data_IF_056035179673
#
_entry.id   IF_056035179673
#
_cell.length_a   1.000
_cell.length_b   1.000
_cell.length_c   1.000
_cell.angle_alpha   90.00
_cell.angle_beta   90.00
_cell.angle_gamma   90.00
#
_symmetry.space_group_name_H-M   'P 1'
#
loop_
_entity.id
_entity.type
_entity.pdbx_description
1 polymer ?
#
# COMPACT_ATOMS: atom_id res chain seq x y z
N UNK A 1 -31.05 13.76 8.10
CA UNK A 1 -31.15 12.93 6.44
C UNK A 1 -31.26 11.49 7.16
N UNK A 2 -32.12 10.28 6.61
CA UNK A 2 -31.46 9.30 7.17
C UNK A 2 -30.15 8.69 6.66
N UNK A 3 -29.69 7.69 7.53
CA UNK A 3 -28.31 7.21 7.34
C UNK A 3 -27.92 6.36 5.92
N UNK A 4 -27.57 6.23 5.56
CA UNK A 4 -27.16 5.10 4.18
C UNK A 4 -26.80 3.77 4.91
N UNK A 5 -27.73 3.01 4.32
CA UNK A 5 -27.64 1.60 5.05
C UNK A 5 -26.92 0.68 4.20
N UNK A 6 -25.91 0.18 5.11
CA UNK A 6 -24.52 -1.12 4.32
C UNK A 6 -24.94 -2.35 4.87
N UNK A 7 -25.76 -3.10 3.47
CA UNK A 7 -25.94 -4.85 3.79
C UNK A 7 -24.75 -5.72 4.43
N UNK A 8 -24.03 -5.93 3.67
CA UNK A 8 -22.37 -6.13 3.63
C UNK A 8 -21.35 -5.86 4.80
N UNK A 9 -20.62 -6.29 5.49
CA UNK A 9 -19.80 -5.63 6.37
C UNK A 9 -18.24 -5.51 5.30
N UNK A 10 -17.72 -4.22 5.70
CA UNK A 10 -16.67 -4.20 5.55
C UNK A 10 -15.31 -4.75 6.68
N UNK A 11 -14.46 -5.61 6.41
CA UNK A 11 -13.63 -5.77 7.73
C UNK A 11 -12.83 -4.38 7.65
N UNK A 12 -13.32 -4.36 9.26
CA UNK A 12 -12.56 -3.23 10.27
C UNK A 12 -11.11 -3.42 10.48
N UNK A 13 -10.04 -3.43 10.12
CA UNK A 13 -8.71 -3.72 10.74
C UNK A 13 -8.55 -2.65 11.79
N UNK A 14 -8.35 -2.30 12.89
CA UNK A 14 -8.06 -1.15 13.79
C UNK A 14 -6.31 -1.62 13.85
N UNK A 15 -5.54 -0.12 14.42
CA UNK A 15 -4.10 -0.46 14.77
C UNK A 15 -3.90 0.46 15.79
N UNK A 16 -2.70 0.98 15.70
CA UNK A 16 -1.53 1.90 16.67
C UNK A 16 -1.26 2.84 17.05
N UNK A 17 -1.13 3.71 17.99
CA UNK A 17 -0.62 4.91 17.96
C UNK A 17 -1.50 6.01 17.93
N UNK A 18 -1.08 7.19 17.21
CA UNK A 18 -1.96 8.56 16.72
C UNK A 18 -2.60 8.10 15.68
N UNK A 19 -2.39 6.73 14.58
CA UNK A 19 -3.06 6.74 12.99
C UNK A 19 -4.84 6.17 14.09
N UNK A 20 -4.27 5.54 15.20
CA UNK A 20 -5.95 4.68 15.76
C UNK A 20 -6.79 5.63 16.53
N UNK A 21 -6.22 7.14 16.68
CA UNK A 21 -6.87 8.02 17.01
C UNK A 21 -7.37 8.44 16.20
N UNK A 22 -6.69 8.96 15.13
CA UNK A 22 -7.59 9.47 14.53
C UNK A 22 -8.34 8.53 13.42
N UNK A 23 -8.46 7.37 13.36
CA UNK A 23 -9.59 6.43 12.68
C UNK A 23 -10.59 6.64 13.57
N UNK A 24 -10.47 6.85 15.15
CA UNK A 24 -11.53 7.10 15.96
C UNK A 24 -12.41 8.07 15.51
N UNK A 25 -11.46 9.40 15.35
CA UNK A 25 -12.12 10.32 15.14
C UNK A 25 -12.59 10.64 13.40
N UNK A 26 -12.33 9.79 12.66
CA UNK A 26 -12.51 9.96 11.27
C UNK A 26 -14.32 9.09 11.24
N UNK A 27 -14.37 7.63 12.22
CA UNK A 27 -15.41 6.97 11.96
C UNK A 27 -15.97 8.34 13.00
N UNK A 28 -16.36 8.51 13.82
CA UNK A 28 -17.22 9.71 14.75
C UNK A 28 -17.47 11.13 13.62
N UNK A 29 -17.15 11.32 13.17
CA UNK A 29 -16.84 13.07 12.69
C UNK A 29 -17.73 12.72 11.35
N UNK A 30 -16.49 11.98 10.46
CA UNK A 30 -16.93 11.68 9.37
C UNK A 30 -18.07 10.86 8.56
N UNK A 31 -17.69 9.60 9.05
CA UNK A 31 -18.77 8.46 8.59
C UNK A 31 -19.97 8.10 9.34
N UNK A 32 -19.82 7.72 10.84
CA UNK A 32 -21.20 7.25 11.69
C UNK A 32 -22.26 8.56 12.02
N UNK A 33 -22.17 9.93 11.24
CA UNK A 33 -23.11 10.90 11.03
C UNK A 33 -24.17 10.58 9.52
N UNK A 34 -23.79 10.07 8.52
CA UNK A 34 -23.91 9.64 7.21
C UNK A 34 -24.48 8.19 6.94
N UNK A 35 -23.82 7.30 7.86
CA UNK A 35 -24.40 5.96 7.47
C UNK A 35 -24.14 5.40 8.62
N UNK A 36 -24.75 3.94 8.29
CA UNK A 36 -24.98 2.72 9.05
C UNK A 36 -23.99 2.17 9.06
N UNK A 37 -22.58 2.28 9.66
CA UNK A 37 -21.59 1.73 9.44
C UNK A 37 -21.11 0.15 9.99
N UNK A 38 -21.63 -0.97 8.94
CA UNK A 38 -21.61 -2.38 8.88
C UNK A 38 -19.96 -2.79 9.24
N UNK A 39 -19.56 -3.17 10.17
CA UNK A 39 -18.05 -3.90 9.81
C UNK A 39 -18.18 -5.08 10.61
N UNK A 40 -17.41 -5.84 10.54
CA UNK A 40 -16.76 -7.30 11.01
C UNK A 40 -15.39 -6.50 11.44
N UNK A 41 -15.17 -6.39 12.93
CA UNK A 41 -13.84 -5.32 13.36
C UNK A 41 -12.74 -6.48 13.94
N UNK A 42 -11.73 -6.52 13.88
CA UNK A 42 -10.69 -6.75 14.24
C UNK A 42 -9.64 -6.02 14.87
N UNK A 43 -9.20 -6.00 16.17
CA UNK A 43 -8.40 -5.26 16.84
C UNK A 43 -6.47 -5.46 16.51
N UNK A 44 -6.48 -4.88 15.54
CA UNK A 44 -4.47 -5.36 15.11
C UNK A 44 -3.35 -4.55 16.00
N UNK A 45 -4.12 -3.61 16.90
CA UNK A 45 -3.04 -3.04 17.76
C UNK A 45 -1.85 -4.15 18.37
N UNK A 46 -0.68 -3.55 18.54
CA UNK A 46 -0.03 -4.41 19.38
C UNK A 46 -0.04 -5.62 20.57
N UNK A 47 -0.44 -4.90 21.10
CA UNK A 47 -1.42 -5.41 22.52
C UNK A 47 -2.21 -6.59 22.47
N UNK A 48 -3.17 -6.44 21.73
CA UNK A 48 -4.36 -7.77 21.40
C UNK A 48 -3.62 -8.38 20.55
N UNK A 49 -2.51 -7.95 19.71
CA UNK A 49 -2.07 -9.14 18.85
C UNK A 49 -1.27 -9.73 19.21
N UNK A 50 -0.60 -9.41 20.57
CA UNK A 50 0.48 -9.86 21.64
C UNK A 50 -0.24 -10.88 22.73
N UNK A 51 -1.88 -10.37 22.76
CA UNK A 51 -2.45 -11.54 23.46
C UNK A 51 -2.86 -12.71 22.81
N UNK A 52 -3.54 -12.92 21.40
CA UNK A 52 -3.85 -13.47 20.52
C UNK A 52 -2.73 -14.11 19.75
N UNK A 53 -1.52 -14.37 20.14
CA UNK A 53 -0.42 -14.69 19.72
C UNK A 53 -0.45 -14.55 18.19
N UNK A 54 -0.35 -13.05 17.60
CA UNK A 54 -0.94 -12.85 16.39
C UNK A 54 -1.95 -13.47 15.46
N UNK A 55 -2.67 -14.53 16.16
CA UNK A 55 -3.84 -14.83 15.25
C UNK A 55 -5.37 -13.84 14.74
N UNK A 56 -5.42 -12.84 15.71
CA UNK A 56 -6.30 -12.04 15.26
C UNK A 56 -5.70 -11.27 13.86
N UNK A 57 -4.44 -11.54 13.46
CA UNK A 57 -4.02 -10.91 12.02
C UNK A 57 -4.45 -11.72 10.79
N UNK A 58 -4.18 -13.14 11.15
CA UNK A 58 -4.79 -14.37 10.76
C UNK A 58 -6.40 -14.32 10.29
N UNK A 59 -6.77 -13.87 11.08
CA UNK A 59 -8.90 -14.41 11.27
C UNK A 59 -8.71 -13.30 10.23
N UNK A 60 -8.26 -11.88 10.60
CA UNK A 60 -8.66 -10.42 9.23
C UNK A 60 -8.65 -10.95 8.10
N UNK A 61 -7.10 -11.08 7.59
CA UNK A 61 -7.16 -11.45 6.73
C UNK A 61 -7.72 -12.63 5.68
N UNK A 62 -8.48 -13.56 6.84
CA UNK A 62 -9.19 -14.67 6.14
C UNK A 62 -10.97 -14.22 6.30
N UNK A 63 -11.08 -13.16 7.01
CA UNK A 63 -12.41 -12.41 6.73
C UNK A 63 -12.81 -11.13 5.83
N UNK A 64 -11.15 -11.02 5.13
CA UNK A 64 -10.92 -10.20 3.95
C UNK A 64 -11.61 -11.15 2.87
N UNK A 65 -11.11 -12.77 2.64
CA UNK A 65 -11.12 -13.14 1.88
C UNK A 65 -12.79 -13.78 1.97
N UNK A 66 -13.58 -13.93 2.73
CA UNK A 66 -14.82 -14.01 2.88
C UNK A 66 -16.05 -12.87 2.36
N UNK A 67 -15.78 -11.26 3.12
CA UNK A 67 -16.03 -10.14 2.60
C UNK A 67 -15.57 -9.27 1.57
N UNK A 68 -14.55 -9.29 1.18
CA UNK A 68 -14.28 -9.19 -0.22
C UNK A 68 -13.46 -8.13 -0.20
N UNK A 69 -14.07 -7.04 0.72
CA UNK A 69 -13.32 -5.66 1.33
C UNK A 69 -12.65 -5.70 2.87
N UNK A 70 -11.73 -4.52 3.07
CA UNK A 70 -11.37 -4.56 4.36
C UNK A 70 -10.53 -3.12 4.06
N UNK A 71 -10.50 -2.52 5.32
CA UNK A 71 -9.67 -1.44 5.67
C UNK A 71 -9.35 -1.48 6.82
N UNK A 72 -8.01 -1.10 6.64
CA UNK A 72 -6.67 -1.23 7.63
C UNK A 72 -6.23 0.18 7.99
N UNK A 73 -6.29 0.27 9.34
CA UNK A 73 -5.30 1.24 10.41
C UNK A 73 -3.61 0.44 10.22
N UNK A 74 -3.26 1.84 10.20
CA UNK A 74 -1.20 1.43 10.28
C UNK A 74 -1.41 0.80 11.60
N UNK A 75 -0.65 -0.06 11.62
CA UNK A 75 0.26 -1.38 13.08
C UNK A 75 1.47 -1.14 12.93
N UNK A 76 1.99 -1.48 14.30
CA UNK A 76 3.50 -1.72 15.04
C UNK A 76 4.05 -2.66 13.96
N UNK A 77 5.19 -2.90 13.50
CA UNK A 77 6.05 -4.11 13.40
C UNK A 77 7.17 -3.50 14.51
N UNK A 78 6.80 -4.94 15.35
CA UNK A 78 7.93 -4.41 16.85
C UNK A 78 9.48 -4.49 16.38
N UNK A 79 10.04 -3.97 16.87
CA UNK A 79 11.61 -4.05 17.06
C UNK A 79 11.82 -4.17 18.36
N UNK A 80 13.42 -4.28 18.70
CA UNK A 80 13.75 -4.73 20.48
C UNK A 80 13.65 -3.45 21.12
N UNK A 81 13.44 -2.32 21.19
CA UNK A 81 12.58 -0.96 21.66
C UNK A 81 11.02 -1.39 22.13
N UNK A 82 10.64 -2.00 21.28
CA UNK A 82 8.67 -2.16 21.42
C UNK A 82 8.97 -3.85 21.90
N UNK A 83 9.85 -4.50 21.97
CA UNK A 83 9.44 -5.42 22.92
C UNK A 83 9.37 -5.49 24.45
N UNK A 84 10.44 -4.53 24.68
CA UNK A 84 10.35 -3.85 26.04
C UNK A 84 9.61 -2.58 26.51
N UNK A 85 9.29 -2.28 25.60
CA UNK A 85 8.00 -0.68 26.03
C UNK A 85 6.46 -1.61 25.99
N UNK A 86 6.07 -2.55 24.91
CA UNK A 86 4.71 -3.10 25.01
C UNK A 86 5.28 -4.74 25.78
N UNK A 87 6.02 -5.29 26.64
CA UNK A 87 6.46 -6.33 26.90
C UNK A 87 5.59 -7.87 26.56
N UNK A 88 6.27 -7.86 25.20
CA UNK A 88 5.89 -8.80 24.59
C UNK A 88 6.52 -9.72 24.42
N UNK A 89 5.79 -10.49 24.33
CA UNK A 89 5.98 -12.22 24.30
C UNK A 89 7.14 -12.78 23.39
N UNK A 90 7.46 -12.31 22.06
CA UNK A 90 8.25 -12.25 20.91
C UNK A 90 8.15 -10.99 20.19
N UNK A 91 8.79 -10.99 19.01
CA UNK A 91 8.97 -10.23 17.88
C UNK A 91 8.33 -10.09 16.89
N UNK A 92 6.85 -10.01 17.02
CA UNK A 92 5.91 -10.52 16.04
C UNK A 92 5.83 -9.82 14.42
N UNK A 93 6.13 -10.67 13.49
CA UNK A 93 5.90 -10.31 12.25
C UNK A 93 4.85 -8.88 11.46
N UNK A 94 5.31 -8.52 10.91
CA UNK A 94 4.65 -7.86 10.54
C UNK A 94 2.99 -7.72 9.70
N UNK A 95 1.87 -7.26 10.61
CA UNK A 95 0.80 -7.72 10.05
C UNK A 95 0.59 -7.45 8.40
N UNK A 96 1.25 -6.50 7.39
CA UNK A 96 0.89 -6.57 6.35
C UNK A 96 1.34 -7.53 5.44
N UNK A 97 2.73 -7.59 6.17
CA UNK A 97 3.38 -9.24 5.34
C UNK A 97 2.28 -10.44 5.74
N UNK A 98 1.72 -10.77 6.88
CA UNK A 98 0.66 -11.81 6.77
C UNK A 98 -0.13 -11.55 6.35
N UNK A 99 -0.99 -10.33 6.33
CA UNK A 99 -1.90 -10.59 5.57
C UNK A 99 -1.69 -10.27 3.82
N UNK A 100 -0.91 -9.68 3.59
CA UNK A 100 -0.36 -10.09 2.04
C UNK A 100 0.15 -11.33 1.32
N UNK A 101 0.49 -11.68 2.46
CA UNK A 101 1.11 -13.67 2.14
C UNK A 101 -0.38 -14.50 1.94
N UNK A 102 -1.66 -13.92 2.80
CA UNK A 102 -2.54 -14.72 3.01
C UNK A 102 -3.72 -14.62 2.24
N UNK A 103 -3.71 -13.43 1.45
CA UNK A 103 -4.70 -12.80 0.19
C UNK A 103 -3.93 -13.13 -0.95
N UNK A 104 -2.15 -12.88 -0.89
CA UNK A 104 -1.58 -12.62 -2.44
C UNK A 104 -2.24 -11.98 -3.36
N UNK A 105 -1.67 -11.17 -3.70
CA UNK A 105 -1.80 -9.63 -4.60
C UNK A 105 -0.79 -9.03 -5.32
N UNK A 106 -1.34 -7.52 -5.26
CA UNK A 106 -0.77 -6.29 -6.06
C UNK A 106 -1.41 -5.43 -5.06
N UNK A 107 -0.03 -4.45 -4.68
CA UNK A 107 -0.42 -3.19 -3.61
C UNK A 107 0.05 -1.85 -4.34
N UNK A 108 -1.24 -1.74 -5.03
CA UNK A 108 -1.44 -0.20 -5.88
C UNK A 108 -1.42 0.86 -4.92
N UNK A 109 -0.09 1.80 -5.13
CA UNK A 109 0.09 3.16 -4.51
C UNK A 109 -0.44 4.23 -5.17
N UNK A 110 -0.93 5.19 -4.99
CA UNK A 110 -1.31 6.54 -5.80
C UNK A 110 -0.95 7.72 -5.20
N UNK A 111 -0.74 8.31 -5.59
CA UNK A 111 -0.68 9.81 -4.65
C UNK A 111 -1.82 10.65 -5.30
N UNK A 112 -2.54 11.34 -3.76
CA UNK A 112 -3.40 12.12 -3.93
C UNK A 112 -3.42 13.49 -3.75
N UNK A 113 -3.69 13.87 -5.60
CA UNK A 113 -3.02 15.24 -6.15
C UNK A 113 -3.99 16.45 -5.80
N UNK A 114 -3.55 17.38 -5.19
CA UNK A 114 -4.29 18.73 -4.75
C UNK A 114 -3.97 19.65 -4.80
N UNK A 115 -4.50 20.71 -5.62
CA UNK A 115 -3.99 21.94 -6.28
C UNK A 115 -3.47 22.81 -4.91
N UNK A 116 -2.26 23.58 -5.29
CA UNK A 116 -1.57 24.15 -4.48
C UNK A 116 -0.67 23.18 -3.48
N UNK A 117 -0.66 21.96 -3.54
CA UNK A 117 0.87 21.36 -3.20
C UNK A 117 1.27 20.59 -4.26
N UNK A 118 2.09 21.46 -5.25
CA UNK A 118 3.22 20.98 -6.27
C UNK A 118 4.15 19.67 -5.90
N UNK A 119 4.20 18.87 -6.81
CA UNK A 119 4.79 17.90 -7.21
C UNK A 119 6.42 18.39 -7.37
N UNK A 120 7.41 18.15 -6.28
CA UNK A 120 8.87 18.53 -6.66
C UNK A 120 9.21 18.55 -8.02
N UNK A 121 8.77 17.50 -8.86
CA UNK A 121 9.30 17.22 -10.08
C UNK A 121 8.02 18.01 -11.11
N UNK A 122 8.91 19.05 -11.85
CA UNK A 122 7.81 20.05 -12.10
C UNK A 122 7.42 19.46 -13.29
N UNK A 123 7.43 18.58 -13.88
CA UNK A 123 7.12 17.79 -14.90
C UNK A 123 5.87 16.77 -15.14
N UNK A 124 5.48 16.70 -13.41
CA UNK A 124 4.78 15.67 -13.02
C UNK A 124 3.45 16.05 -13.39
N UNK A 125 2.37 15.50 -13.62
CA UNK A 125 1.30 17.01 -14.09
C UNK A 125 -0.11 15.57 -13.54
N UNK A 126 0.26 14.25 -13.55
CA UNK A 126 -0.74 13.66 -13.20
C UNK A 126 -0.55 12.17 -12.23
N UNK A 127 -1.17 11.60 -11.77
CA UNK A 127 -1.19 11.00 -11.03
C UNK A 127 0.19 9.53 -11.33
N UNK A 128 1.43 8.99 -10.13
CA UNK A 128 1.97 7.75 -10.91
C UNK A 128 1.79 6.80 -10.02
N UNK A 129 0.90 5.65 -10.46
CA UNK A 129 0.91 4.56 -9.63
C UNK A 129 1.55 3.97 -9.52
N UNK A 130 1.96 2.99 -8.18
CA UNK A 130 2.90 2.18 -8.27
C UNK A 130 2.19 0.81 -7.92
N UNK A 131 2.48 -0.10 -8.84
CA UNK A 131 2.12 -1.42 -8.78
C UNK A 131 3.35 -2.16 -8.08
N UNK A 132 3.53 -2.65 -6.95
CA UNK A 132 4.45 -3.32 -6.29
C UNK A 132 3.77 -4.94 -5.82
N UNK A 133 4.60 -5.83 -6.35
CA UNK A 133 4.03 -7.43 -6.40
C UNK A 133 4.32 -7.42 -4.89
N UNK A 134 3.65 -7.98 -4.15
CA UNK A 134 3.23 -8.35 -2.52
C UNK A 134 4.19 -9.12 -2.09
N UNK A 135 4.86 -10.46 -2.59
CA UNK A 135 5.70 -11.61 -2.70
C UNK A 135 6.87 -11.25 -3.39
N UNK A 136 7.40 -12.74 -2.50
CA UNK A 136 9.12 -12.81 -2.65
C UNK A 136 10.35 -11.60 -2.91
N UNK A 137 10.98 -11.42 -3.14
CA UNK A 137 12.41 -10.94 -3.05
C UNK A 137 12.94 -11.05 -1.99
N UNK A 138 13.48 -9.67 -1.16
CA UNK A 138 14.14 -9.71 0.19
C UNK A 138 13.04 -9.99 1.31
N UNK A 139 11.88 -9.54 0.79
CA UNK A 139 10.61 -9.98 1.57
C UNK A 139 10.70 -11.67 1.86
N UNK A 140 11.02 -12.42 1.39
CA UNK A 140 11.16 -13.70 1.66
C UNK A 140 12.11 -14.34 1.50
N UNK A 141 13.18 -13.74 1.80
CA UNK A 141 14.61 -14.46 2.21
C UNK A 141 15.52 -15.43 2.92
N UNK A 142 16.45 -15.78 2.99
CA UNK A 142 17.12 -16.96 3.75
C UNK A 142 18.23 -16.04 3.60
N UNK A 143 18.80 -16.12 5.17
CA UNK A 143 20.24 -15.33 5.11
C UNK A 143 21.29 -15.66 6.17
N UNK A 144 22.67 -16.03 5.93
CA UNK A 144 23.77 -16.35 6.62
C UNK A 144 25.00 -15.25 6.89
N UNK A 145 25.14 -15.60 7.97
CA UNK A 145 26.71 -15.19 8.14
C UNK A 145 27.48 -16.29 7.72
N UNK A 146 28.81 -16.21 7.21
CA UNK A 146 29.47 -17.01 7.02
C UNK A 146 31.17 -16.77 8.28
N UNK A 147 31.40 -17.21 8.86
CA UNK A 147 32.62 -17.17 9.80
C UNK A 147 33.94 -17.42 8.77
N UNK A 148 34.36 -17.97 8.09
CA UNK A 148 35.72 -17.92 7.52
C UNK A 148 35.69 -18.69 6.48
N UNK A 149 36.79 -18.83 5.56
CA UNK A 149 37.24 -19.56 4.50
C UNK A 149 35.91 -20.65 4.11
N UNK A 150 35.49 -20.88 3.06
CA UNK A 150 34.74 -22.17 2.81
C UNK A 150 33.97 -21.54 1.08
N UNK A 151 32.74 -22.30 1.07
CA UNK A 151 32.07 -21.97 -0.32
C UNK A 151 30.77 -21.93 0.07
N UNK A 152 30.08 -21.39 -0.77
CA UNK A 152 28.29 -21.22 -0.50
C UNK A 152 27.64 -21.64 -2.06
N UNK A 153 26.54 -22.50 -2.00
CA UNK A 153 25.81 -23.10 -3.34
C UNK A 153 24.49 -22.80 -2.86
N UNK A 154 23.72 -22.92 -4.35
CA UNK A 154 22.74 -22.93 -4.06
C UNK A 154 22.34 -24.23 -4.76
N UNK A 155 21.36 -25.20 -3.70
CA UNK A 155 21.35 -26.41 -4.00
C UNK A 155 19.96 -26.69 -3.86
N UNK A 156 19.30 -27.17 -5.37
CA UNK A 156 17.73 -27.80 -5.72
C UNK A 156 17.70 -28.96 -5.38
N UNK A 157 16.78 -30.05 -4.93
CA UNK A 157 16.84 -31.12 -4.74
C UNK A 157 15.17 -31.39 -5.31
N UNK A 158 15.34 -31.76 -6.55
CA UNK A 158 13.99 -32.22 -6.81
C UNK A 158 13.25 -33.49 -6.00
N UNK A 159 12.20 -34.23 -5.71
CA UNK A 159 11.34 -34.81 -5.60
C UNK A 159 11.76 -36.29 -5.90
N UNK A 160 12.65 -36.79 -7.02
CA UNK A 160 13.59 -37.73 -7.06
C UNK A 160 14.89 -37.93 -6.49
N UNK A 161 15.18 -36.91 -6.08
CA UNK A 161 16.09 -36.79 -5.53
C UNK A 161 17.53 -36.32 -6.42
N UNK A 162 17.33 -35.94 -7.48
CA UNK A 162 18.28 -35.05 -8.68
C UNK A 162 18.57 -33.98 -7.94
N UNK A 163 20.26 -33.58 -7.81
CA UNK A 163 20.44 -32.35 -7.81
C UNK A 163 20.72 -31.57 -8.45
N UNK A 164 21.14 -30.21 -8.41
CA UNK A 164 21.38 -29.12 -9.15
C UNK A 164 21.93 -28.07 -8.19
N UNK A 165 23.25 -28.32 -8.56
CA UNK A 165 24.25 -26.86 -7.81
C UNK A 165 24.56 -25.98 -8.27
N UNK A 166 24.62 -24.68 -8.55
CA UNK A 166 25.36 -23.55 -8.47
C UNK A 166 26.08 -23.37 -7.25
N UNK A 167 27.47 -22.53 -7.75
CA UNK A 167 28.33 -22.25 -6.74
C UNK A 167 27.90 -20.54 -6.47
N UNK A 168 27.42 -19.98 -5.25
CA UNK A 168 27.40 -18.55 -5.31
C UNK A 168 28.65 -18.16 -4.78
N UNK A 169 29.93 -18.46 -4.17
CA UNK A 169 30.77 -17.62 -3.99
C UNK A 169 32.12 -18.79 -3.12
N UNK A 170 33.14 -18.56 -3.43
CA UNK A 170 34.30 -18.96 -2.63
C UNK A 170 34.72 -18.31 -1.93
N UNK A 171 34.62 -18.22 -0.49
CA UNK A 171 34.83 -17.67 0.72
C UNK A 171 36.37 -17.56 0.92
N UNK A 172 37.10 -16.39 0.60
CA UNK A 172 38.48 -16.01 1.92
C UNK A 172 39.05 -16.00 3.11
N UNK A 173 37.59 -15.59 3.34
CA UNK A 173 37.17 -15.30 5.04
C UNK A 173 35.81 -14.89 5.04
N UNK A 174 35.74 -14.04 6.72
CA UNK A 174 34.11 -13.74 6.85
C UNK A 174 33.16 -13.16 5.52
N UNK A 175 32.08 -13.34 5.82
CA UNK A 175 31.10 -12.52 4.67
C UNK A 175 29.86 -12.84 5.28
N UNK A 176 28.61 -12.62 4.06
CA UNK A 176 27.47 -12.72 4.41
C UNK A 176 26.96 -13.31 3.02
N UNK A 177 25.64 -14.19 3.41
CA UNK A 177 25.12 -14.72 1.59
C UNK A 177 23.53 -14.49 2.07
N UNK A 178 22.62 -14.40 0.63
CA UNK A 178 21.45 -14.06 1.24
C UNK A 178 20.63 -15.07 0.30
N UNK A 179 19.89 -15.89 0.05
CA UNK A 179 19.25 -16.47 -1.11
C UNK A 179 17.54 -15.99 -0.70
N UNK A 180 17.01 -15.54 -2.21
CA UNK A 180 15.75 -15.16 -2.35
C UNK A 180 15.23 -16.39 -3.47
N UNK A 181 13.53 -16.05 -3.40
CA UNK A 181 12.80 -16.68 -4.25
C UNK A 181 11.70 -16.03 -4.92
N UNK A 182 11.19 -16.52 -6.35
CA UNK A 182 9.53 -15.97 -5.79
C UNK A 182 8.90 -17.36 -6.61
N UNK A 183 7.62 -17.00 -7.06
CA UNK A 183 6.66 -18.52 -7.79
C UNK A 183 6.22 -17.62 -9.15
N UNK A 184 6.30 -18.55 -9.65
CA UNK A 184 5.56 -18.13 -11.45
C UNK A 184 4.14 -17.78 -11.41
N UNK A 185 3.00 -18.62 -10.59
CA UNK A 185 2.12 -18.44 -9.95
C UNK A 185 1.83 -17.41 -9.79
N UNK A 186 2.56 -16.21 -8.67
CA UNK A 186 2.66 -15.44 -8.19
C UNK A 186 2.89 -14.13 -8.95
N UNK A 187 4.16 -14.39 -9.87
CA UNK A 187 4.55 -13.66 -10.84
C UNK A 187 2.87 -13.10 -11.85
N UNK A 188 2.87 -14.61 -12.09
CA UNK A 188 1.55 -14.75 -13.25
C UNK A 188 0.19 -13.97 -12.64
N UNK A 189 -0.34 -13.83 -10.95
CA UNK A 189 -0.95 -13.29 -10.75
C UNK A 189 -1.08 -11.46 -10.80
N UNK A 190 0.52 -11.27 -10.20
CA UNK A 190 1.00 -9.94 -10.43
C UNK A 190 0.62 -9.10 -11.88
N UNK A 191 0.96 -9.56 -13.07
CA UNK A 191 0.63 -9.45 -13.74
C UNK A 191 -0.62 -9.55 -14.41
N UNK A 192 -1.54 -10.40 -13.95
CA UNK A 192 -3.19 -10.17 -14.39
C UNK A 192 -3.07 -8.84 -13.72
N UNK A 193 -3.23 -9.02 -12.21
CA UNK A 193 -3.71 -8.06 -11.29
C UNK A 193 -3.42 -6.43 -12.11
N UNK A 194 -1.99 -5.72 -12.89
CA UNK A 194 -1.60 -4.82 -13.15
C UNK A 194 -2.26 -4.47 -14.47
N UNK A 195 -2.93 -5.67 -15.10
CA UNK A 195 -3.33 -5.39 -16.44
C UNK A 195 -4.60 -5.09 -16.34
N UNK A 196 -5.28 -5.59 -15.90
CA UNK A 196 -6.78 -5.59 -15.35
C UNK A 196 -7.00 -3.99 -14.47
N UNK A 197 -6.22 -3.75 -13.94
CA UNK A 197 -6.07 -1.98 -12.87
C UNK A 197 -6.07 -1.33 -14.43
N UNK A 198 -4.62 -1.46 -15.21
CA UNK A 198 -4.96 -0.61 -16.04
C UNK A 198 -5.91 -0.37 -17.18
N UNK A 199 -6.50 -1.52 -17.11
CA UNK A 199 -7.82 -1.40 -18.39
C UNK A 199 -9.28 -0.72 -17.78
N UNK A 200 -9.38 -1.14 -16.02
CA UNK A 200 -10.05 -0.35 -15.12
C UNK A 200 -9.78 1.18 -15.24
N UNK A 201 -8.40 1.65 -14.61
CA UNK A 201 -8.17 2.70 -15.07
C UNK A 201 -7.96 3.61 -16.23
N UNK A 202 -8.30 2.71 -17.50
CA UNK A 202 -7.61 3.51 -18.37
C UNK A 202 -6.13 4.10 -18.59
N UNK A 203 -5.33 3.46 -17.99
CA UNK A 203 -3.91 4.05 -17.91
C UNK A 203 -2.61 3.17 -18.39
N UNK A 204 -1.95 3.48 -18.90
CA UNK A 204 -0.51 2.85 -19.53
C UNK A 204 -0.46 2.30 -18.21
N UNK A 205 0.67 1.14 -18.83
CA UNK A 205 1.29 0.15 -17.94
C UNK A 205 2.59 -0.06 -18.39
N UNK A 206 3.59 0.50 -17.18
CA UNK A 206 5.00 0.39 -17.48
C UNK A 206 5.66 -0.63 -16.92
N UNK A 207 5.90 -1.60 -17.02
CA UNK A 207 6.84 -2.87 -16.30
C UNK A 207 8.70 -2.61 -15.93
N UNK A 208 8.99 -2.76 -14.92
CA UNK A 208 10.32 -2.91 -15.11
C UNK A 208 11.23 -3.53 -13.85
N UNK A 209 12.18 -4.46 -15.27
CA UNK A 209 13.04 -5.18 -14.28
C UNK A 209 14.64 -5.20 -14.06
N UNK A 210 15.75 -5.64 -13.71
CA UNK A 210 17.04 -5.85 -14.25
C UNK A 210 17.22 -7.01 -14.81
N UNK A 211 16.66 -7.37 -15.80
CA UNK A 211 16.97 -8.51 -16.75
C UNK A 211 18.31 -8.45 -17.37
N UNK A 212 18.48 -8.11 -17.66
CA UNK A 212 19.94 -8.01 -18.26
C UNK A 212 21.50 -8.30 -17.49
N UNK A 213 20.75 -8.25 -15.96
CA UNK A 213 21.91 -8.48 -15.01
C UNK A 213 21.20 -10.03 -14.04
N UNK A 214 20.40 -10.05 -13.57
CA UNK A 214 19.58 -11.33 -13.13
C UNK A 214 18.69 -11.64 -13.97
N UNK A 215 19.39 -12.48 -14.80
CA UNK A 215 19.15 -12.93 -16.34
C UNK A 215 18.04 -14.69 -16.19
N UNK A 216 18.15 -14.78 -15.12
CA UNK A 216 16.91 -16.11 -14.58
C UNK A 216 16.22 -15.01 -14.27
N UNK A 217 16.30 -14.88 -12.60
CA UNK A 217 14.79 -14.42 -11.91
C UNK A 217 14.31 -13.51 -12.62
N UNK A 218 14.97 -11.57 -12.98
CA UNK A 218 14.21 -11.00 -13.54
C UNK A 218 13.52 -11.20 -14.79
N UNK A 219 14.38 -12.28 -15.45
CA UNK A 219 13.68 -12.45 -16.79
C UNK A 219 12.82 -13.39 -16.60
N UNK A 220 12.68 -14.19 -15.61
CA UNK A 220 11.64 -14.98 -15.35
C UNK A 220 10.20 -13.88 -15.61
N UNK A 221 10.45 -12.72 -14.71
CA UNK A 221 9.22 -11.88 -14.81
C UNK A 221 9.07 -11.46 -16.15
N UNK A 222 9.69 -10.83 -16.68
CA UNK A 222 9.72 -10.13 -18.12
C UNK A 222 9.04 -11.22 -19.05
N UNK A 223 9.44 -12.28 -18.93
CA UNK A 223 8.53 -13.61 -19.95
C UNK A 223 6.81 -13.80 -19.58
N UNK A 224 7.16 -14.23 -18.09
CA UNK A 224 5.57 -14.01 -17.67
C UNK A 224 4.41 -13.09 -18.29
N UNK A 225 4.59 -11.91 -17.78
CA UNK A 225 4.33 -10.66 -18.16
C UNK A 225 4.19 -10.26 -19.78
N UNK A 226 5.50 -10.44 -20.67
CA UNK A 226 5.02 -10.95 -22.58
C UNK A 226 4.12 -11.92 -22.67
N UNK A 227 4.22 -12.95 -21.93
CA UNK A 227 3.05 -14.21 -22.93
C UNK A 227 1.82 -13.67 -22.03
N UNK A 228 1.43 -13.36 -20.88
CA UNK A 228 0.14 -12.84 -20.74
C UNK A 228 -0.27 -12.28 -21.28
N UNK A 229 0.46 -10.75 -21.32
CA UNK A 229 -0.10 -9.50 -22.41
C UNK A 229 -0.92 -10.01 -23.71
N UNK A 230 0.29 -11.11 -24.38
CA UNK A 230 0.08 -10.91 -25.92
C UNK A 230 -0.71 -12.32 -25.87
N UNK A 231 -0.92 -12.82 -25.07
CA UNK A 231 -2.07 -13.97 -25.01
C UNK A 231 -3.95 -13.44 -24.22
N UNK A 232 -3.76 -12.91 -23.73
CA UNK A 232 -4.81 -12.32 -23.09
C UNK A 232 -5.19 -10.64 -23.20
N UNK A 233 -4.11 -9.47 -23.11
CA UNK A 233 -4.72 -8.74 -23.00
C UNK A 233 -4.41 -7.39 -24.06
N UNK A 234 -3.44 -8.25 -25.28
CA UNK A 234 -2.94 -7.11 -26.11
C UNK A 234 -3.98 -6.66 -26.83
N UNK A 235 -4.80 -7.30 -27.27
CA UNK A 235 -6.43 -6.52 -27.81
C UNK A 235 -7.15 -5.15 -27.41
N UNK A 236 -7.18 -5.75 -25.99
CA UNK A 236 -8.39 -5.09 -24.67
C UNK A 236 -7.46 -4.23 -24.59
N UNK A 237 -6.44 -4.13 -24.27
CA UNK A 237 -5.53 -2.47 -24.31
C UNK A 237 -5.49 -1.87 -25.89
N UNK A 238 -5.40 -2.23 -26.75
CA UNK A 238 -5.63 -1.63 -28.35
C UNK A 238 -7.22 -1.36 -28.36
N UNK A 239 -8.10 -2.00 -27.96
CA UNK A 239 -9.32 -1.29 -27.60
C UNK A 239 -9.54 -0.22 -26.20
N UNK A 240 -8.85 -0.54 -25.27
CA UNK A 240 -8.91 0.62 -24.30
C UNK A 240 -8.29 2.29 -24.78
N UNK A 241 -7.53 1.78 -25.80
CA UNK A 241 -6.40 3.02 -26.26
C UNK A 241 -4.85 3.49 -25.10
N UNK A 242 -4.83 2.16 -24.73
CA UNK A 242 -3.93 2.03 -23.78
C UNK A 242 -2.80 0.80 -24.18
N UNK A 243 -1.52 1.69 -23.69
CA UNK A 243 -0.48 0.58 -23.97
C UNK A 243 0.42 -0.20 -22.55
N UNK A 244 1.08 -1.29 -23.17
CA UNK A 244 2.04 -1.73 -22.33
C UNK A 244 3.64 -1.92 -22.46
N UNK A 245 4.71 -1.22 -21.75
CA UNK A 245 5.82 -1.10 -21.95
C UNK A 245 6.79 -1.85 -20.66
N UNK A 246 7.61 -2.42 -20.91
CA UNK A 246 8.57 -2.89 -20.84
C UNK A 246 10.10 -2.05 -20.84
N UNK A 247 10.48 -2.39 -19.81
CA UNK A 247 12.52 -1.72 -20.06
C UNK A 247 12.95 -1.61 -18.96
N UNK A 248 14.20 -1.56 -18.64
CA UNK A 248 15.17 -2.03 -17.45
C UNK A 248 15.05 -0.64 -16.23
N UNK A 249 14.66 -1.77 -15.01
CA UNK A 249 14.50 -0.09 -13.76
C UNK A 249 15.36 0.60 -14.02
N UNK A 250 16.44 0.92 -14.15
CA UNK A 250 17.08 2.11 -14.43
C UNK A 250 17.09 2.85 -15.40
N UNK A 251 16.09 2.55 -16.43
CA UNK A 251 16.09 3.87 -17.53
C UNK A 251 14.56 3.91 -17.39
N UNK A 252 13.67 2.95 -16.80
CA UNK A 252 12.55 3.37 -15.89
C UNK A 252 12.75 4.46 -15.02
N UNK A 253 13.40 4.70 -14.31
CA UNK A 253 13.38 5.63 -13.31
C UNK A 253 13.82 7.26 -14.15
N UNK A 254 14.83 7.03 -15.12
CA UNK A 254 15.27 8.20 -15.71
C UNK A 254 13.73 8.45 -16.83
N UNK A 255 13.03 7.49 -17.26
CA UNK A 255 12.00 8.28 -18.00
C UNK A 255 11.05 8.77 -17.23
N UNK A 256 10.63 8.04 -15.54
CA UNK A 256 9.72 8.59 -14.78
C UNK A 256 10.24 10.21 -14.31
N UNK A 257 11.04 10.59 -14.12
CA UNK A 257 11.55 11.69 -13.84
C UNK A 257 11.55 12.66 -14.96
N UNK A 258 11.17 12.44 -16.15
CA UNK A 258 11.21 13.02 -17.96
C UNK A 258 9.45 13.14 -17.93
N UNK A 259 8.80 12.39 -17.39
CA UNK A 259 7.35 12.01 -17.76
C UNK A 259 6.37 13.33 -17.29
N UNK A 260 4.99 13.30 -17.67
CA UNK A 260 3.96 13.65 -17.25
C UNK A 260 3.43 13.00 -16.30
N UNK A 261 3.42 11.64 -15.74
CA UNK A 261 2.76 10.82 -15.17
C UNK A 261 1.58 10.80 -16.09
N UNK A 262 0.38 9.41 -15.08
CA UNK A 262 -0.74 9.54 -15.47
C UNK A 262 -0.51 7.82 -15.92
N UNK A 263 0.28 7.17 -15.35
CA UNK A 263 0.29 6.02 -16.00
C UNK A 263 0.22 4.67 -14.85
N UNK A 264 0.46 2.98 -14.99
CA UNK A 264 0.93 2.35 -13.65
C UNK A 264 2.61 2.24 -14.03
N UNK A 265 3.07 2.01 -12.76
CA UNK A 265 4.55 1.44 -12.99
C UNK A 265 4.55 0.29 -12.09
N UNK A 266 4.56 -0.65 -12.61
CA UNK A 266 4.49 -2.06 -11.71
C UNK A 266 6.29 -2.73 -11.87
N UNK A 267 6.30 -2.72 -10.75
CA UNK A 267 7.95 -3.27 -9.79
C UNK A 267 8.05 -4.59 -9.02
N UNK A 268 8.87 -4.99 -8.68
CA UNK A 268 8.91 -6.36 -8.32
C UNK A 268 8.78 -5.49 -6.49
N UNK A 269 8.67 -6.49 -5.62
CA UNK A 269 8.38 -5.93 -4.54
C UNK A 269 9.15 -4.86 -3.27
N UNK A 270 10.63 -5.12 -3.66
CA UNK A 270 11.57 -4.21 -3.31
C UNK A 270 11.33 -2.98 -4.24
N UNK A 271 11.66 -3.00 -4.69
CA UNK A 271 11.27 -1.54 -5.79
C UNK A 271 10.22 -1.24 -6.08
N UNK A 272 9.79 -1.74 -6.11
CA UNK A 272 7.96 -0.77 -5.48
C UNK A 272 8.17 -0.27 -4.09
N UNK A 273 8.55 -0.86 -3.27
CA UNK A 273 8.19 -0.52 -1.90
C UNK A 273 9.04 0.58 -2.21
N UNK A 274 10.41 1.17 -2.75
CA UNK A 274 11.12 2.03 -2.70
C UNK A 274 10.90 3.08 -3.36
N UNK A 275 10.16 2.65 -4.54
CA UNK A 275 10.19 3.55 -5.63
C UNK A 275 8.01 3.87 -5.45
N UNK A 276 7.53 3.29 -4.59
CA UNK A 276 6.38 4.02 -4.02
C UNK A 276 6.90 5.04 -3.08
N UNK A 277 7.79 5.12 -1.87
CA UNK A 277 7.97 6.24 -1.31
C UNK A 277 8.61 7.24 -1.77
N UNK A 278 9.35 6.60 -2.71
CA UNK A 278 10.26 8.11 -3.62
C UNK A 278 9.06 8.76 -4.65
N UNK A 279 8.54 8.52 -4.84
CA UNK A 279 6.82 8.85 -6.19
C UNK A 279 6.00 9.84 -4.72
N UNK A 280 6.00 9.33 -3.52
CA UNK A 280 4.83 9.96 -2.57
C UNK A 280 5.41 11.03 -2.20
N UNK A 281 6.76 10.90 -1.72
CA UNK A 281 7.43 12.22 -1.23
C UNK A 281 7.98 13.44 -2.53
N UNK A 282 7.86 12.85 -3.77
CA UNK A 282 7.77 13.90 -4.82
C UNK A 282 6.39 14.42 -5.03
N UNK A 283 5.41 14.40 -4.57
CA UNK A 283 4.33 14.48 -4.95
C UNK A 283 3.90 15.38 -3.37
N UNK A 284 5.07 15.08 -2.73
CA UNK A 284 4.43 15.94 -1.11
C UNK A 284 4.47 15.66 0.07
N UNK A 285 4.14 14.52 -0.13
CA UNK A 285 3.69 13.42 1.58
C UNK A 285 2.87 12.28 1.57
N UNK A 286 3.61 11.35 2.26
CA UNK A 286 3.65 9.99 2.73
C UNK A 286 1.97 9.74 2.82
N UNK A 287 1.63 10.70 3.75
CA UNK A 287 0.00 11.24 4.31
C UNK A 287 -0.43 11.48 3.22
N UNK A 288 -0.19 11.77 1.89
CA UNK A 288 -1.16 11.86 0.76
C UNK A 288 -0.98 10.84 -0.54
N UNK A 289 -0.62 9.63 -0.12
CA UNK A 289 -0.76 8.29 -0.76
C UNK A 289 -1.65 7.43 -0.21
N UNK A 290 -2.57 7.02 -1.31
CA UNK A 290 -3.59 5.54 -1.15
C UNK A 290 -2.99 4.36 -1.08
N UNK A 291 -3.12 3.50 -0.69
CA UNK A 291 -3.25 1.99 -0.90
C UNK A 291 -4.26 1.19 -0.60
N UNK A 292 -4.28 -0.03 -1.81
CA UNK A 292 -4.86 -1.38 -2.00
C UNK A 292 -3.99 -2.31 -2.44
N UNK A 293 -4.00 -3.43 -1.09
CA UNK A 293 -3.73 -4.65 -1.85
C UNK A 293 -5.11 -5.63 -2.62
N UNK A 294 -4.61 -5.73 -4.12
CA UNK A 294 -5.64 -6.20 -4.95
C UNK A 294 -5.27 -7.51 -4.95
N UNK A 295 -5.91 -8.91 -4.52
CA UNK A 295 -6.06 -10.11 -4.80
C UNK A 295 -6.17 -10.68 -6.01
N UNK A 296 -5.59 -11.68 -6.36
CA UNK A 296 -6.16 -12.07 -8.04
C UNK A 296 -7.72 -12.43 -7.77
N UNK A 297 -7.94 -13.16 -6.26
CA UNK A 297 -9.33 -13.54 -6.46
C UNK A 297 -10.31 -12.52 -6.07
N UNK A 298 -10.54 -11.19 -6.50
CA UNK A 298 -10.78 -10.13 -5.91
C UNK A 298 -11.00 -9.32 -4.56
N UNK A 299 -10.12 -9.78 -3.70
CA UNK A 299 -10.21 -9.33 -2.35
C UNK A 299 -9.51 -8.30 -2.72
N UNK A 300 -10.04 -6.99 -1.64
CA UNK A 300 -9.54 -5.67 -1.38
C UNK A 300 -9.19 -5.35 -0.21
N UNK A 301 -8.06 -4.81 -0.33
CA UNK A 301 -8.16 -3.90 1.50
C UNK A 301 -6.97 -2.89 1.11
N UNK A 302 -7.71 -1.46 1.62
CA UNK A 302 -7.66 -0.27 1.24
C UNK A 302 -6.75 0.08 2.82
N UNK A 303 -5.51 0.80 2.65
CA UNK A 303 -4.94 1.46 3.97
C UNK A 303 -4.15 2.75 3.96
N UNK A 304 -3.92 3.08 4.45
CA UNK A 304 -3.00 4.56 4.46
C UNK A 304 -1.27 3.83 4.15
N UNK A 305 -0.61 4.39 3.59
CA UNK A 305 0.47 3.74 3.33
C UNK A 305 1.78 4.51 4.17
N UNK A 306 1.28 5.30 4.95
CA UNK A 306 1.95 5.70 6.10
C UNK A 306 2.29 4.63 7.27
N UNK A 307 3.03 5.15 8.33
CA UNK A 307 3.04 4.00 9.63
C UNK A 307 2.44 5.06 10.90
N UNK A 308 2.20 4.41 11.93
CA UNK A 308 1.67 4.75 12.79
C UNK A 308 1.77 6.68 14.02
N UNK A 309 2.50 7.02 12.96
CA UNK A 309 3.09 8.39 13.49
C UNK A 309 3.45 8.61 15.13
N UNK A 310 4.29 7.28 15.55
CA UNK A 310 4.66 7.12 16.60
C UNK A 310 4.78 8.74 17.57
N UNK A 311 5.89 9.69 16.72
CA UNK A 311 5.85 10.68 17.41
C UNK A 311 4.98 11.94 17.99
N UNK A 312 3.91 11.48 17.20
CA UNK A 312 2.85 12.65 17.37
C UNK A 312 2.27 11.95 18.53
N UNK A 313 2.07 10.42 18.56
CA UNK A 313 1.50 9.92 20.01
C UNK A 313 1.72 10.22 20.88
N UNK A 314 3.34 10.11 21.01
CA UNK A 314 4.28 10.88 22.86
C UNK A 314 3.22 11.83 22.82
N UNK A 315 3.63 12.62 21.95
CA UNK A 315 3.31 14.04 22.09
C UNK A 315 1.59 14.16 22.87
N UNK A 316 0.80 13.59 21.79
CA UNK A 316 -0.74 13.06 22.39
C UNK A 316 -1.19 12.61 23.98
N UNK A 317 -0.38 11.81 23.98
CA UNK A 317 -0.36 11.20 25.47
C UNK A 317 0.50 12.13 26.59
N UNK A 318 1.20 13.27 25.93
CA UNK A 318 1.38 14.54 27.32
C UNK A 318 0.46 15.51 27.50
N UNK A 319 -0.59 15.74 26.15
CA UNK A 319 -1.88 16.57 26.15
C UNK A 319 -1.26 17.53 25.03
N UNK A 320 -0.31 17.18 24.53
CA UNK A 320 -0.06 18.35 23.33
C UNK A 320 -1.00 17.88 21.79
N UNK A 321 -0.85 19.54 21.59
CA UNK A 321 -1.57 19.03 20.31
C UNK A 321 -0.74 18.77 19.72
N UNK A 322 -1.27 18.06 18.06
CA UNK A 322 -0.55 17.24 17.00
C UNK A 322 -1.31 17.96 15.84
N UNK A 323 -0.58 18.10 14.80
CA UNK A 323 -1.06 18.29 13.25
C UNK A 323 -0.55 17.25 12.39
N UNK A 324 -1.50 16.21 12.83
CA UNK A 324 -1.21 14.79 11.79
C UNK A 324 -2.27 14.75 11.07
N UNK A 325 -1.53 14.39 9.83
CA UNK A 325 -1.86 14.52 8.19
C UNK A 325 -3.28 13.11 8.19
N UNK A 326 -4.31 13.28 8.47
CA UNK A 326 -5.57 11.98 8.31
C UNK A 326 -5.92 11.71 6.73
N UNK A 327 -5.83 12.38 6.06
CA UNK A 327 -5.92 12.64 4.00
C UNK A 327 -5.87 11.12 3.76
N UNK A 328 -4.85 10.23 3.93
CA UNK A 328 -4.41 9.11 3.45
C UNK A 328 -5.79 8.20 3.98
N UNK A 329 -5.49 8.55 5.55
CA UNK A 329 -6.63 7.17 6.03
C UNK A 329 -8.29 7.43 5.46
N UNK A 330 -8.56 9.24 5.32
CA UNK A 330 -9.73 9.17 5.04
C UNK A 330 -9.90 8.62 3.59
N UNK A 331 -8.94 8.65 2.95
CA UNK A 331 -9.13 7.73 1.22
C UNK A 331 -9.14 6.62 1.44
N UNK A 332 -8.35 5.49 2.55
CA UNK A 332 -8.62 3.99 2.82
C UNK A 332 -9.64 4.50 3.16
N UNK A 333 -10.54 4.39 3.95
CA UNK A 333 -11.90 4.48 4.35
C UNK A 333 -13.23 4.86 3.08
N UNK A 334 -13.09 5.79 2.57
CA UNK A 334 -14.06 6.15 0.97
C UNK A 334 -13.18 5.24 -0.21
N UNK A 335 -12.24 4.63 -0.05
CA UNK A 335 -12.04 3.45 -1.35
C UNK A 335 -12.53 2.29 -1.04
N UNK A 336 -12.38 2.10 0.43
CA UNK A 336 -13.29 0.54 0.83
C UNK A 336 -14.74 0.64 0.95
N UNK A 337 -15.58 1.99 1.36
CA UNK A 337 -16.67 2.27 0.92
C UNK A 337 -16.83 2.29 -0.46
N UNK A 338 -16.63 2.88 -1.31
CA UNK A 338 -16.95 2.54 -3.03
C UNK A 338 -16.43 1.45 -3.34
N UNK A 339 -15.76 0.63 -2.87
CA UNK A 339 -15.49 -0.79 -3.19
C UNK A 339 -16.54 -1.60 -3.07
N UNK A 340 -16.89 -1.13 -1.57
CA UNK A 340 -17.91 -2.21 -1.12
C UNK A 340 -19.66 -1.33 -1.42
N UNK A 341 -19.94 -0.28 -1.85
CA UNK A 341 -21.07 0.12 -2.53
C UNK A 341 -21.26 -0.16 -4.21
N UNK A 342 -19.74 -0.34 -4.96
CA UNK A 342 -19.96 -0.92 -6.02
C UNK A 342 -20.43 -2.52 -6.06
N UNK A 343 -19.96 -3.53 -5.30
CA UNK A 343 -19.93 -4.53 -5.10
C UNK A 343 -21.82 -4.90 -4.68
N UNK A 344 -22.25 -4.19 -3.83
CA UNK A 344 -23.78 -4.38 -3.73
C UNK A 344 -24.33 -3.77 -3.87
N UNK A 345 -24.28 -2.73 -5.28
CA UNK A 345 -25.04 -1.62 -6.13
C UNK A 345 -25.60 -0.51 -5.38
N UNK A 346 -24.73 -0.39 -3.96
CA UNK A 346 -25.17 0.91 -3.35
C UNK A 346 -24.90 2.21 -3.89
N UNK A 347 -25.53 2.69 -4.78
CA UNK A 347 -24.79 3.76 -5.44
C UNK A 347 -24.60 5.40 -4.55
N UNK A 348 -25.62 4.83 -3.52
CA UNK A 348 -26.02 6.33 -2.13
C UNK A 348 -24.62 5.92 -1.50
N UNK A 349 -23.76 4.64 -1.16
CA UNK A 349 -22.23 4.70 -0.42
C UNK A 349 -21.39 5.00 -1.44
N UNK A 350 -21.37 4.76 -2.89
CA UNK A 350 -20.27 5.34 -3.43
C UNK A 350 -20.07 6.75 -4.01
N UNK A 351 -21.70 7.40 -4.05
CA UNK A 351 -21.89 8.65 -3.86
C UNK A 351 -20.86 9.65 -2.70
N UNK A 352 -21.04 9.11 -1.57
CA UNK A 352 -20.93 9.49 -0.52
C UNK A 352 -19.07 9.33 -0.06
N UNK A 353 -18.79 8.20 -0.83
CA UNK A 353 -17.36 8.09 -0.59
C UNK A 353 -17.25 9.24 -1.52
N UNK A 354 -17.60 9.48 -2.47
CA UNK A 354 -17.28 10.54 -3.37
C UNK A 354 -17.40 12.11 -3.01
N UNK A 355 -18.24 11.96 -2.17
CA UNK A 355 -18.09 13.56 -1.56
C UNK A 355 -17.36 13.63 -0.60
N UNK A 356 -17.25 12.90 0.60
CA UNK A 356 -16.08 13.13 1.75
C UNK A 356 -14.69 13.17 0.81
N UNK A 357 -14.15 12.62 -0.60
CA UNK A 357 -13.43 12.52 -1.04
C UNK A 357 -12.90 14.48 -1.50
N UNK A 358 -14.17 14.52 -2.05
CA UNK A 358 -13.81 16.29 -2.12
C UNK A 358 -14.09 16.91 -1.11
N UNK A 359 -14.96 16.70 -0.29
CA UNK A 359 -14.84 17.61 0.68
C UNK A 359 -13.64 17.68 1.47
N UNK A 360 -12.45 16.99 1.61
CA UNK A 360 -11.51 16.38 1.74
C UNK A 360 -9.81 17.27 1.05
N UNK A 361 -10.17 17.48 -0.22
CA UNK A 361 -9.90 17.98 -0.98
C UNK A 361 -10.16 19.39 -1.02
N UNK A 362 -11.52 19.62 -1.10
CA UNK A 362 -11.65 21.72 -1.19
C UNK A 362 -11.05 21.88 -0.10
N UNK A 363 -11.34 21.14 1.33
CA UNK A 363 -10.93 22.02 2.58
C UNK A 363 -9.34 21.69 2.22
N UNK A 364 -8.43 21.20 1.85
CA UNK A 364 -7.14 21.64 1.51
C UNK A 364 -6.74 22.93 0.65
N UNK A 365 -7.64 22.90 -0.77
CA UNK A 365 -7.67 23.80 -1.72
C UNK A 365 -7.75 25.14 -1.36
N UNK A 366 -8.96 25.12 -0.46
CA UNK A 366 -9.24 26.52 0.43
C UNK A 366 -7.95 27.12 1.37
N UNK A 367 -6.96 26.59 1.27
CA UNK A 367 -6.08 26.95 2.23
C UNK A 367 -5.97 26.23 3.98
N UNK A 368 -7.11 25.55 4.41
CA UNK A 368 -7.17 24.89 5.82
C UNK A 368 -6.50 23.45 5.52
N UNK A 369 -5.30 23.48 6.19
CA UNK A 369 -4.74 22.23 6.24
C UNK A 369 -3.90 21.71 7.63
N UNK A 370 -3.16 20.76 7.54
CA UNK A 370 -2.23 20.22 8.65
C UNK A 370 -1.19 20.84 8.05
N UNK A 371 0.13 20.92 9.20
CA UNK A 371 1.17 21.91 9.24
C UNK A 371 2.23 21.28 8.24
N UNK A 372 2.13 19.58 7.83
CA UNK A 372 3.45 19.47 7.28
C UNK A 372 2.81 19.70 5.88
N UNK A 373 1.42 20.20 5.33
CA UNK A 373 1.19 20.59 3.91
C UNK A 373 1.11 21.98 4.01
N UNK A 374 0.89 22.65 4.84
CA UNK A 374 1.38 24.32 4.82
C UNK A 374 3.04 24.30 4.80
N UNK A 375 3.69 22.94 4.91
CA UNK A 375 5.11 23.54 5.02
C UNK A 375 5.64 23.56 3.55
N UNK A 376 4.63 23.17 2.71
CA UNK A 376 4.95 23.13 1.61
C UNK A 376 4.15 23.40 -0.03
N UNK A 377 3.02 23.50 0.60
CA UNK A 377 1.70 24.47 0.03
C UNK A 377 2.09 25.81 -0.78
N UNK A 378 2.25 26.05 -2.09
CA UNK A 378 1.89 27.03 -2.87
C UNK A 378 0.70 28.31 -2.50
N UNK A 379 -0.21 28.00 -1.58
CA UNK A 379 -1.01 28.57 -1.47
C UNK A 379 -0.56 30.07 -0.51
N UNK A 380 -1.08 31.18 -0.55
CA UNK A 380 -0.71 32.13 0.47
C UNK A 380 -1.56 31.97 1.71
N UNK A 381 -0.81 32.26 2.74
CA UNK A 381 -1.38 32.49 3.88
C UNK A 381 -2.05 31.34 4.28
N UNK A 382 -1.55 30.11 4.34
CA UNK A 382 -2.51 28.74 4.62
C UNK A 382 -3.11 28.90 6.31
N UNK A 383 -4.10 28.18 6.44
CA UNK A 383 -4.84 28.19 7.90
C UNK A 383 -3.94 27.24 8.29
N UNK A 384 -3.42 26.87 9.14
CA UNK A 384 -2.97 25.45 9.90
C UNK A 384 -3.78 24.82 10.68
N UNK A 385 -3.88 24.08 10.66
CA UNK A 385 -4.66 23.14 11.54
C UNK A 385 -4.52 22.02 12.41
N UNK A 386 -4.67 21.70 13.39
CA UNK A 386 -4.25 20.60 14.47
C UNK A 386 -5.29 19.43 13.81
N UNK A 387 -5.09 17.96 14.05
CA UNK A 387 -5.24 16.80 13.58
C UNK A 387 -6.81 16.90 14.34
N UNK A 388 -7.46 16.74 14.60
CA UNK A 388 -8.91 17.50 15.02
C UNK A 388 -9.32 18.33 14.07
N UNK A 389 -9.27 19.80 14.17
CA UNK A 389 -9.75 20.94 13.65
C UNK A 389 -9.49 20.60 12.25
N UNK A 390 -8.87 19.73 11.58
CA UNK A 390 -8.47 19.64 10.15
C UNK A 390 -9.88 18.36 9.96
N UNK A 391 -10.31 17.18 10.85
CA UNK A 391 -11.17 16.36 10.54
C UNK A 391 -12.66 17.25 10.69
N UNK A 392 -12.60 17.91 11.84
CA UNK A 392 -14.01 19.24 11.84
C UNK A 392 -13.91 19.93 10.48
N UNK A 393 -12.95 20.47 10.41
CA UNK A 393 -13.59 21.42 8.81
C UNK A 393 -13.84 20.53 7.61
N UNK A 394 -13.53 19.37 7.57
CA UNK A 394 -13.85 18.44 6.56
C UNK A 394 -15.55 17.87 7.01
N UNK A 395 -15.73 17.24 7.94
CA UNK A 395 -17.19 17.49 8.41
C UNK A 395 -17.97 18.63 7.83
N UNK A 396 -17.86 19.88 8.16
CA UNK A 396 -18.36 20.90 7.75
C UNK A 396 -18.61 21.14 6.45
N UNK A 397 -17.89 20.71 5.47
CA UNK A 397 -18.33 20.48 4.25
C UNK A 397 -19.48 19.54 3.63
N UNK A 398 -19.41 18.31 4.80
CA UNK A 398 -20.25 17.47 4.32
C UNK A 398 -22.28 17.74 4.91
N UNK A 399 -21.53 18.80 5.50
CA UNK A 399 -23.34 19.35 6.11
C UNK A 399 -23.72 19.79 4.95
#
# INVERSE_FOLDING_TARGET
MAKIKMTTPIVEMDGDEMTRILWKMIKEDLLEPYIELNTEYYDLGLEYRNETNDQVTIDAANATKKYKVAVKCATITPNAARMTEYDLKEMWKSPNGTIRAILDGTVFRAPIVVTGIEPCVKNWKKPITIARHAYGDVYKNTEMKIPGPGKVELVYTAEDGTETRELVHNYAGPGVAQGMHNLCGSIESFARSCFNYALDTKQDLWFATKDTISKKYDHTFKDIFQEIFDKDYAEKFKEAGITYFYTLIDDAVARVMKSEGGYIWACKNYDGDVMSDMVSSAFGSLAMMTSVLVSPDGNYEYEAAHGTVQRHYYKHLKGEETSTNSVATIFAWTGALRKRGEMDGNSELTAFADKLEKATIDTIEEGKMTKDLALITTLENPTVLNSEGFIKAIAEKLK
#
